data_IF_283890069010
#
_entry.id   IF_283890069010
#
_cell.length_a   1.000
_cell.length_b   1.000
_cell.length_c   1.000
_cell.angle_alpha   90.00
_cell.angle_beta   90.00
_cell.angle_gamma   90.00
#
_symmetry.space_group_name_H-M   'P 1'
#
loop_
_entity.id
_entity.type
_entity.pdbx_description
1 polymer ?
#
# COMPACT_ATOMS: atom_id res chain seq x y z
N UNK A 1 0.27 7.88 -4.28
CA UNK A 1 -0.09 6.81 -4.10
C UNK A 1 0.83 5.62 -4.24
N UNK A 2 1.88 5.40 -4.79
CA UNK A 2 2.48 4.18 -4.83
C UNK A 2 3.04 4.17 -3.45
N UNK A 3 3.71 5.02 -2.75
CA UNK A 3 4.71 4.64 -1.36
C UNK A 3 3.04 4.06 -0.58
N UNK A 4 1.76 4.32 -0.50
CA UNK A 4 0.80 4.27 0.28
C UNK A 4 0.35 2.67 0.00
N UNK A 5 0.20 2.60 -1.40
CA UNK A 5 -0.14 1.31 -1.75
C UNK A 5 0.90 0.00 -1.09
N UNK A 6 2.37 0.26 -1.35
CA UNK A 6 3.25 -0.17 -0.66
C UNK A 6 3.38 -0.82 0.53
N UNK A 7 3.59 0.62 1.31
CA UNK A 7 3.44 0.37 2.86
C UNK A 7 1.96 -0.10 3.28
N UNK A 8 1.33 -0.05 3.04
CA UNK A 8 -0.28 -0.14 3.33
C UNK A 8 -0.63 -1.16 2.87
N UNK A 9 0.15 -2.22 2.14
CA UNK A 9 -0.16 -3.15 1.78
C UNK A 9 -1.38 -3.53 0.98
N UNK A 10 -1.97 -2.25 -0.10
CA UNK A 10 -2.83 -1.74 -0.34
C UNK A 10 -3.67 -2.91 -1.90
N UNK A 11 -4.68 -2.62 -1.75
CA UNK A 11 -5.01 -3.04 -3.22
C UNK A 11 -5.59 -2.24 -3.90
N UNK A 12 -5.21 -2.17 -5.56
CA UNK A 12 -5.18 -0.80 -5.98
C UNK A 12 -6.88 -0.69 -6.23
N UNK A 13 -7.75 -1.32 -5.44
CA UNK A 13 -9.53 -1.10 -5.16
C UNK A 13 -9.32 0.02 -3.96
N UNK A 14 -8.48 -0.03 -3.32
CA UNK A 14 -8.23 0.67 -2.29
C UNK A 14 -8.16 1.99 -1.95
N UNK A 15 -7.76 2.22 -3.45
CA UNK A 15 -7.41 3.61 -3.87
C UNK A 15 -7.61 4.21 -5.16
N UNK A 16 -8.46 3.35 -6.02
CA UNK A 16 -8.40 4.16 -7.35
C UNK A 16 -9.90 3.67 -7.26
N UNK A 17 -10.53 3.99 -7.94
CA UNK A 17 -11.81 4.23 -8.21
C UNK A 17 -12.03 2.89 -10.03
N UNK A 18 -13.57 2.23 -9.67
CA UNK A 18 -13.82 1.45 -10.86
C UNK A 18 -15.17 1.88 -11.82
N UNK A 19 -15.58 2.87 -10.95
CA UNK A 19 -16.94 3.36 -11.25
C UNK A 19 -17.07 5.07 -11.18
N UNK A 20 -18.15 5.35 -11.12
CA UNK A 20 -18.32 6.89 -10.66
C UNK A 20 -17.72 7.12 -8.92
N UNK A 21 -17.16 7.81 -8.46
CA UNK A 21 -17.06 8.21 -7.68
C UNK A 21 -17.78 8.15 -6.64
N UNK A 22 -17.70 7.89 -5.67
CA UNK A 22 -18.65 8.04 -4.43
C UNK A 22 -18.06 8.24 -2.75
N UNK A 23 -18.07 8.99 -2.38
CA UNK A 23 -17.63 9.41 -0.89
C UNK A 23 -17.42 8.27 -0.07
N UNK A 24 -18.70 7.96 0.29
CA UNK A 24 -19.20 6.38 0.84
C UNK A 24 -18.45 5.00 0.78
N UNK A 25 -17.35 4.55 -0.42
CA UNK A 25 -17.02 3.67 -0.55
C UNK A 25 -15.15 4.27 -1.67
N UNK A 26 -15.17 4.73 -1.71
CA UNK A 26 -13.77 5.61 -2.27
C UNK A 26 -13.20 6.65 -1.16
N UNK A 27 -11.89 6.65 -1.53
CA UNK A 27 -11.13 7.09 -0.35
C UNK A 27 -11.39 8.33 -0.70
N UNK A 28 -11.66 9.60 0.47
CA UNK A 28 -11.69 11.46 0.40
C UNK A 28 -10.51 11.10 0.87
N UNK A 29 -10.65 12.52 1.10
CA UNK A 29 -9.14 13.87 1.71
C UNK A 29 -10.01 13.55 3.17
N UNK A 30 -10.37 13.58 3.71
CA UNK A 30 -11.16 13.35 5.15
C UNK A 30 -10.39 11.60 5.78
N UNK A 31 -10.16 10.82 4.99
CA UNK A 31 -10.09 9.56 4.91
C UNK A 31 -7.98 9.16 5.21
N UNK A 32 -7.90 10.04 5.29
CA UNK A 32 -5.69 10.20 4.95
C UNK A 32 -5.87 11.83 6.34
N UNK A 33 -5.61 11.07 7.22
CA UNK A 33 -5.44 12.43 8.71
C UNK A 33 -3.89 12.13 9.21
N UNK A 34 -3.58 13.20 9.72
CA UNK A 34 -2.51 12.75 10.98
C UNK A 34 -3.01 13.13 11.80
N UNK A 35 -3.32 11.89 12.86
CA UNK A 35 -2.92 11.66 13.90
C UNK A 35 -2.51 12.49 15.37
N UNK A 36 -0.92 12.69 14.87
CA UNK A 36 0.13 13.35 16.09
C UNK A 36 1.06 13.30 15.31
N UNK A 37 2.29 14.58 15.52
CA UNK A 37 3.28 14.55 15.11
C UNK A 37 3.92 13.24 14.20
N UNK A 38 3.82 11.75 14.13
CA UNK A 38 4.73 10.84 14.23
C UNK A 38 3.80 9.85 13.10
N UNK A 39 2.39 9.95 13.32
CA UNK A 39 1.31 8.71 12.86
C UNK A 39 0.43 9.58 11.79
N UNK A 40 0.40 9.38 10.52
CA UNK A 40 -0.36 9.46 9.45
C UNK A 40 -1.54 8.02 9.57
N UNK A 41 -2.57 7.98 9.46
CA UNK A 41 -3.87 7.17 9.48
C UNK A 41 -4.08 7.27 8.33
N UNK A 42 -4.53 6.18 7.69
CA UNK A 42 -5.59 5.83 6.17
C UNK A 42 -6.34 4.69 6.32
N UNK A 43 -8.16 5.50 6.44
CA UNK A 43 -9.37 4.35 6.93
C UNK A 43 -9.61 4.11 5.09
N UNK A 44 -9.55 2.59 5.50
CA UNK A 44 -10.13 2.04 4.35
C UNK A 44 -11.84 1.83 3.99
N UNK A 45 -12.56 2.33 3.39
CA UNK A 45 -13.98 2.07 3.93
C UNK A 45 -14.48 0.82 3.00
N UNK A 46 -13.56 0.25 2.38
CA UNK A 46 -14.15 -0.49 1.46
C UNK A 46 -13.25 -1.59 1.70
N UNK A 47 -12.90 -3.08 2.06
CA UNK A 47 -12.37 -4.12 0.95
C UNK A 47 -12.90 -5.62 0.45
N UNK A 48 -12.55 -6.10 -0.02
CA UNK A 48 -13.46 -6.79 -0.60
C UNK A 48 -13.64 -8.35 0.19
N UNK A 49 -13.04 -8.16 1.46
CA UNK A 49 -13.29 -9.32 2.23
C UNK A 49 -14.11 -8.46 4.08
N UNK A 50 -14.33 -7.33 3.54
CA UNK A 50 -15.21 -6.50 4.79
C UNK A 50 -16.51 -6.34 4.01
N UNK A 51 -17.18 -7.61 4.68
CA UNK A 51 -18.76 -8.46 4.28
C UNK A 51 -19.62 -7.46 5.48
N UNK A 52 -19.50 -6.86 6.32
CA UNK A 52 -19.70 -5.90 6.90
C UNK A 52 -19.65 -4.15 7.19
N UNK A 53 -18.60 -3.83 5.93
CA UNK A 53 -18.28 -2.66 5.80
C UNK A 53 -17.66 -1.96 7.38
N UNK A 54 -17.13 -2.76 8.03
CA UNK A 54 -16.45 -1.77 9.09
C UNK A 54 -15.43 -0.90 9.18
N UNK A 55 -14.96 -0.89 7.35
CA UNK A 55 -13.86 -0.60 6.84
C UNK A 55 -12.56 -0.73 7.99
N UNK A 56 -11.32 -0.28 8.01
CA UNK A 56 -10.31 -0.56 8.55
C UNK A 56 -9.12 0.26 8.59
N UNK A 57 -8.57 0.80 9.46
CA UNK A 57 -7.71 1.81 10.03
C UNK A 57 -5.97 1.04 8.82
N UNK A 58 -5.00 1.81 8.31
CA UNK A 58 -3.55 1.21 8.74
C UNK A 58 -2.95 2.76 8.95
N UNK A 59 -1.91 2.75 9.48
CA UNK A 59 -1.02 3.46 9.84
C UNK A 59 0.33 3.27 9.10
N UNK A 60 1.24 4.90 8.95
CA UNK A 60 2.44 5.06 8.32
C UNK A 60 2.69 5.84 9.29
N UNK A 61 4.05 5.58 10.10
CA UNK A 61 4.90 5.95 11.48
C UNK A 61 5.93 6.93 10.42
N UNK A 62 6.08 8.17 11.59
CA UNK A 62 7.26 9.07 10.88
C UNK A 62 8.61 8.21 11.40
N UNK A 63 8.96 7.10 10.42
CA UNK A 63 10.42 6.46 10.81
C UNK A 63 11.36 6.96 9.97
N UNK A 64 12.78 6.56 10.71
CA UNK A 64 13.91 7.02 9.75
C UNK A 64 14.10 6.06 8.64
N UNK A 65 13.87 6.58 6.88
CA UNK A 65 13.96 6.11 5.95
C UNK A 65 14.21 6.10 4.71
N UNK A 66 15.28 6.50 4.41
CA UNK A 66 15.29 6.56 2.62
C UNK A 66 14.60 6.65 1.67
N UNK A 67 12.86 6.30 1.92
CA UNK A 67 11.93 6.69 1.17
C UNK A 67 10.96 7.70 1.82
N UNK A 68 11.19 7.83 2.93
CA UNK A 68 10.20 8.56 3.94
C UNK A 68 8.99 8.73 3.27
N UNK A 69 7.85 7.30 3.94
CA UNK A 69 6.56 7.79 3.35
C UNK A 69 5.80 8.64 4.30
N UNK A 70 5.95 8.90 5.29
CA UNK A 70 5.55 9.46 6.52
C UNK A 70 5.57 11.46 5.71
N UNK A 71 6.53 11.41 5.70
CA UNK A 71 6.96 12.70 4.65
C UNK A 71 5.95 13.07 3.91
N UNK A 72 6.53 11.92 2.90
CA UNK A 72 5.33 11.87 1.44
C UNK A 72 3.73 12.33 1.34
N UNK A 73 3.79 11.18 2.12
CA UNK A 73 2.31 11.12 2.81
C UNK A 73 2.17 12.64 3.34
N UNK A 74 2.50 13.04 4.32
CA UNK A 74 2.17 14.74 4.76
C UNK A 74 2.06 15.81 4.08
N UNK A 75 3.24 16.18 2.75
CA UNK A 75 3.34 16.63 1.87
C UNK A 75 2.09 16.33 0.82
N UNK A 76 1.31 15.50 0.74
CA UNK A 76 0.37 15.17 -0.17
C UNK A 76 -0.80 15.34 0.08
N UNK A 77 -0.87 14.90 1.42
CA UNK A 77 -1.49 15.58 2.27
C UNK A 77 -2.09 17.51 1.96
N UNK A 78 -1.18 17.90 2.51
CA UNK A 78 -1.16 19.22 2.51
C UNK A 78 -1.84 19.96 1.32
N UNK A 79 -1.00 19.28 -0.08
CA UNK A 79 -1.42 19.39 -1.37
C UNK A 79 -2.90 19.12 -2.16
N UNK A 80 -3.36 18.17 -0.94
CA UNK A 80 -4.72 17.72 -1.13
C UNK A 80 -5.58 18.47 -0.66
N UNK A 81 -5.21 19.17 0.39
CA UNK A 81 -6.40 20.01 1.41
C UNK A 81 -5.80 21.60 0.65
N UNK A 82 -4.98 21.93 -0.02
CA UNK A 82 -5.13 23.88 -0.11
C UNK A 82 -5.53 23.08 -2.35
N UNK A 83 -5.76 22.20 -2.92
CA UNK A 83 -6.60 22.00 -3.89
C UNK A 83 -8.14 21.93 -3.57
N UNK A 84 -8.39 21.41 -2.45
CA UNK A 84 -10.02 21.07 -2.42
C UNK A 84 -10.88 21.94 -1.97
N UNK A 85 -12.05 22.15 -1.81
CA UNK A 85 -13.23 22.54 -1.24
C UNK A 85 -13.50 21.57 -0.07
N UNK A 86 -13.98 20.44 -0.41
CA UNK A 86 -14.42 19.55 0.59
C UNK A 86 -13.57 18.63 1.09
N UNK A 87 -14.03 17.93 2.45
CA UNK A 87 -13.17 17.06 2.99
C UNK A 87 -13.90 15.60 2.15
N UNK A 88 -15.08 15.41 1.94
CA UNK A 88 -15.42 14.42 0.74
C UNK A 88 -14.70 14.38 -0.44
N UNK A 89 -14.13 15.25 -0.94
CA UNK A 89 -13.27 15.05 -2.62
C UNK A 89 -12.69 13.91 -2.32
N UNK A 90 -12.23 13.49 -3.86
CA UNK A 90 -11.42 12.16 -4.13
C UNK A 90 -9.66 12.43 -3.01
N UNK A 91 -9.33 11.85 -2.71
CA UNK A 91 -8.02 11.58 -1.97
C UNK A 91 -6.94 11.82 -3.18
N UNK A 92 -7.36 10.63 -4.27
CA UNK A 92 -6.22 10.60 -5.51
C UNK A 92 -7.18 11.08 -6.90
N UNK A 93 -6.17 11.93 -7.31
CA UNK A 93 -6.36 12.60 -8.45
C UNK A 93 -5.81 12.30 -9.91
N UNK A 94 -6.34 12.10 -10.82
CA UNK A 94 -5.78 12.34 -11.98
C UNK A 94 -5.12 13.79 -12.09
N UNK A 95 -3.98 13.96 -13.54
CA UNK A 95 -3.45 15.26 -13.80
C UNK A 95 -4.28 16.00 -14.18
N UNK A 96 -5.99 15.84 -14.02
CA UNK A 96 -6.92 16.68 -14.91
C UNK A 96 -8.16 17.30 -13.55
N UNK A 97 -7.30 16.67 -11.99
CA UNK A 97 -8.09 16.72 -10.79
C UNK A 97 -9.34 15.52 -11.08
N UNK A 98 -9.50 14.65 -11.93
CA UNK A 98 -10.55 13.46 -11.78
C UNK A 98 -10.27 12.52 -10.67
N UNK A 99 -11.08 11.50 -10.29
CA UNK A 99 -10.83 10.55 -9.18
C UNK A 99 -10.14 9.61 -10.02
N UNK A 100 -8.90 9.46 -9.43
CA UNK A 100 -7.76 8.42 -9.99
C UNK A 100 -8.51 7.31 -10.50
N UNK A 101 -8.06 6.79 -11.68
CA UNK A 101 -8.97 5.36 -11.54
C UNK A 101 -8.07 4.26 -11.69
N UNK A 102 -8.21 3.04 -12.04
CA UNK A 102 -7.65 1.51 -12.11
C UNK A 102 -6.74 1.43 -13.20
N UNK A 103 -7.10 2.26 -14.41
CA UNK A 103 -6.66 2.57 -15.64
C UNK A 103 -5.53 3.24 -15.57
N UNK A 104 -6.16 4.54 -15.00
CA UNK A 104 -4.85 5.88 -14.78
C UNK A 104 -3.83 5.10 -13.79
N UNK A 105 -3.50 4.45 -12.75
CA UNK A 105 -2.74 3.88 -11.80
C UNK A 105 -2.12 3.03 -12.44
N UNK A 106 -2.44 1.97 -13.21
CA UNK A 106 -1.94 1.04 -13.79
C UNK A 106 -0.45 1.86 -14.99
N UNK A 107 -1.21 2.88 -15.45
CA UNK A 107 -0.58 3.30 -16.78
C UNK A 107 0.52 4.26 -15.63
N UNK A 108 0.66 4.75 -14.94
CA UNK A 108 1.87 5.77 -14.75
C UNK A 108 2.18 4.83 -13.73
N UNK A 109 2.17 3.57 -13.50
CA UNK A 109 2.60 2.42 -12.79
C UNK A 109 4.00 2.16 -14.18
N UNK A 110 3.23 1.23 -15.35
CA UNK A 110 3.75 1.06 -16.28
C UNK A 110 5.03 2.35 -16.76
N UNK A 111 4.11 3.35 -16.87
CA UNK A 111 5.29 4.55 -16.83
C UNK A 111 6.46 4.98 -16.35
N UNK A 112 6.52 4.56 -14.99
CA UNK A 112 7.71 5.32 -13.59
C UNK A 112 8.33 3.94 -13.85
N UNK A 113 7.76 2.62 -14.13
CA UNK A 113 9.04 1.44 -14.30
C UNK A 113 9.50 1.52 -15.89
N UNK A 114 9.36 1.79 -16.57
CA UNK A 114 9.98 1.91 -17.63
C UNK A 114 11.49 3.03 -17.92
N UNK A 115 10.52 4.40 -17.05
CA UNK A 115 11.15 5.85 -16.84
C UNK A 115 12.62 5.38 -16.10
N UNK A 116 12.54 4.12 -14.89
CA UNK A 116 13.41 3.55 -14.38
C UNK A 116 14.26 2.35 -14.78
N UNK A 117 14.49 2.05 -16.35
CA UNK A 117 14.67 1.13 -16.60
C UNK A 117 14.43 -0.10 -16.11
N UNK A 118 13.23 -0.45 -16.01
CA UNK A 118 12.74 -1.77 -15.35
C UNK A 118 11.36 -2.11 -16.00
N UNK A 119 11.41 -3.52 -16.49
CA UNK A 119 10.50 -4.27 -17.53
C UNK A 119 9.05 -3.99 -17.03
N UNK A 120 8.26 -3.34 -17.07
CA UNK A 120 7.08 -3.24 -17.10
C UNK A 120 6.18 -3.86 -16.61
N UNK A 121 6.16 -5.12 -18.04
CA UNK A 121 5.30 -6.26 -18.69
C UNK A 121 5.11 -6.81 -17.53
N UNK A 122 6.37 -7.19 -16.54
CA UNK A 122 5.71 -8.13 -15.09
C UNK A 122 5.42 -7.21 -14.18
N UNK A 123 4.71 -6.17 -13.90
CA UNK A 123 4.24 -5.32 -12.96
C UNK A 123 2.56 -5.06 -13.04
N UNK A 124 1.80 -5.09 -12.50
CA UNK A 124 0.13 -4.59 -12.29
C UNK A 124 -0.13 -4.18 -10.76
N UNK A 125 -0.72 -3.51 -10.64
CA UNK A 125 -1.22 -2.81 -9.44
C UNK A 125 -0.97 -3.56 -7.95
N UNK A 126 -1.58 -5.00 -8.00
CA UNK A 126 -1.48 -6.08 -7.68
C UNK A 126 -0.32 -6.64 -6.94
N UNK A 127 0.85 -6.09 -8.06
CA UNK A 127 2.25 -5.77 -7.36
C UNK A 127 2.92 -5.50 -6.25
N UNK A 128 2.28 -4.16 -5.64
CA UNK A 128 2.30 -3.47 -4.64
C UNK A 128 1.77 -4.31 -3.52
N UNK A 129 1.38 -5.06 -3.30
CA UNK A 129 0.94 -5.79 -1.99
C UNK A 129 1.44 -7.00 -2.23
N UNK A 130 2.21 -8.00 -3.15
CA UNK A 130 2.87 -8.98 -3.76
C UNK A 130 4.49 -8.43 -2.67
N UNK A 131 4.77 -7.34 -3.15
CA UNK A 131 6.13 -7.18 -3.04
C UNK A 131 6.03 -6.54 -1.75
N UNK A 132 5.38 -6.07 -0.91
CA UNK A 132 5.09 -5.53 0.11
C UNK A 132 5.08 -6.51 0.89
N UNK A 133 4.49 -8.05 1.13
CA UNK A 133 4.70 -9.00 1.81
C UNK A 133 5.74 -9.88 1.38
N UNK A 134 6.78 -9.98 0.16
CA UNK A 134 7.52 -10.67 -0.17
C UNK A 134 8.86 -9.65 0.54
N UNK A 135 8.52 -8.65 0.83
CA UNK A 135 9.64 -7.95 1.84
C UNK A 135 9.72 -8.15 3.19
N UNK A 136 8.52 -8.15 3.41
CA UNK A 136 8.25 -8.14 5.15
C UNK A 136 8.65 -9.57 5.28
N UNK A 137 8.75 -10.64 4.39
CA UNK A 137 9.00 -12.10 4.48
C UNK A 137 10.75 -11.98 4.85
N UNK A 138 11.49 -11.16 3.59
CA UNK A 138 12.62 -10.99 3.53
C UNK A 138 13.47 -10.22 4.78
N UNK A 139 12.97 -9.26 5.17
CA UNK A 139 12.89 -8.75 6.40
C UNK A 139 12.80 -9.50 7.88
N UNK A 140 12.20 -10.51 8.05
CA UNK A 140 12.13 -11.78 9.13
C UNK A 140 10.83 -11.10 9.88
N UNK A 141 10.12 -10.77 9.16
CA UNK A 141 8.66 -9.94 9.99
C UNK A 141 8.08 -11.63 9.84
N UNK A 142 6.94 -11.67 11.66
CA UNK A 142 6.67 -13.20 11.41
C UNK A 142 5.30 -12.88 10.77
N UNK A 143 4.44 -14.42 10.61
CA UNK A 143 3.54 -14.68 9.91
C UNK A 143 2.09 -13.54 10.03
N UNK A 144 2.21 -13.43 11.68
CA UNK A 144 1.10 -12.66 12.24
C UNK A 144 1.06 -11.05 12.18
N UNK A 145 2.25 -10.87 12.09
CA UNK A 145 2.72 -9.49 11.54
C UNK A 145 2.23 -8.86 10.42
N UNK A 146 2.67 -10.09 8.89
CA UNK A 146 2.22 -9.96 7.84
C UNK A 146 0.64 -10.23 7.53
N UNK A 147 0.41 -11.02 8.38
CA UNK A 147 -1.27 -11.01 8.28
C UNK A 147 -2.06 -9.92 8.58
N UNK A 148 -1.59 -9.48 10.05
CA UNK A 148 -1.98 -7.70 10.30
C UNK A 148 -1.56 -6.45 9.76
N UNK A 149 -0.31 -6.47 8.83
CA UNK A 149 -0.25 -5.58 8.04
C UNK A 149 -0.93 -5.30 6.60
N UNK A 150 -0.81 -7.29 6.23
CA UNK A 150 -1.83 -7.23 4.42
C UNK A 150 -3.49 -7.38 5.30
N UNK A 151 -3.49 -7.42 5.81
CA UNK A 151 -5.51 -7.82 6.24
C UNK A 151 -5.44 -9.32 5.86
N UNK A 152 -4.65 -10.26 5.80
CA UNK A 152 -5.10 -11.52 5.62
C UNK A 152 -5.88 -12.26 6.93
N UNK A 153 -6.84 -12.89 6.13
CA UNK A 153 -7.71 -13.46 6.88
C UNK A 153 -7.59 -15.18 7.40
N UNK A 154 -6.49 -15.35 6.24
CA UNK A 154 -5.73 -16.92 5.99
C UNK A 154 -4.10 -16.80 5.41
N UNK A 155 -3.94 -18.15 5.46
CA UNK A 155 -2.42 -18.32 4.59
C UNK A 155 -2.29 -17.71 3.10
N UNK A 156 -3.18 -17.40 2.54
CA UNK A 156 -2.97 -16.70 1.27
C UNK A 156 -1.66 -16.23 1.01
N UNK A 157 -1.40 -15.50 1.77
CA UNK A 157 0.02 -14.69 1.45
C UNK A 157 1.07 -15.15 1.47
N UNK A 158 1.22 -16.85 2.01
CA UNK A 158 2.34 -18.33 1.59
C UNK A 158 2.23 -18.11 -0.23
N UNK A 159 1.19 -17.92 -0.58
CA UNK A 159 1.58 -18.10 -2.64
C UNK A 159 2.11 -17.04 -3.04
N UNK A 160 2.40 -15.91 -2.22
CA UNK A 160 3.19 -14.67 -2.82
C UNK A 160 4.96 -14.88 -2.22
N UNK A 161 5.10 -15.84 -1.49
CA UNK A 161 6.22 -16.25 -0.92
C UNK A 161 6.65 -16.97 -1.84
N UNK A 162 7.65 -16.79 -3.16
CA UNK A 162 8.09 -17.87 -3.78
C UNK A 162 9.04 -17.93 -2.91
N UNK A 163 9.62 -19.51 -2.70
CA UNK A 163 10.57 -20.09 -2.26
C UNK A 163 11.93 -19.57 -2.62
N UNK A 164 12.40 -18.39 -2.40
CA UNK A 164 13.40 -17.83 -3.04
C UNK A 164 14.71 -18.46 -2.42
N UNK A 165 15.72 -18.55 -2.97
CA UNK A 165 17.23 -19.00 -2.38
C UNK A 165 17.55 -18.98 -1.67
N UNK A 166 17.75 -17.27 -1.30
CA UNK A 166 17.70 -16.32 -0.25
C UNK A 166 17.28 -16.94 0.82
N UNK A 167 15.53 -17.17 1.14
CA UNK A 167 14.82 -17.92 2.10
C UNK A 167 15.40 -19.32 2.26
N UNK A 168 15.74 -20.45 1.27
CA UNK A 168 16.61 -21.29 1.92
C UNK A 168 17.89 -21.10 2.16
N UNK A 169 18.25 -19.99 1.60
CA UNK A 169 20.01 -20.39 2.66
C UNK A 169 19.88 -19.38 3.61
N UNK A 170 19.18 -18.94 4.00
CA UNK A 170 18.86 -18.34 5.34
C UNK A 170 18.32 -19.85 6.38
N UNK A 171 17.32 -20.27 6.16
CA UNK A 171 17.21 -21.53 6.90
C UNK A 171 18.08 -22.26 6.93
N UNK A 172 18.60 -22.72 6.09
CA UNK A 172 20.41 -23.54 6.02
C UNK A 172 21.09 -22.72 6.61
N UNK A 173 21.43 -21.84 6.62
CA UNK A 173 22.15 -20.84 7.66
C UNK A 173 21.63 -21.09 9.45
N UNK A 174 20.67 -20.73 9.26
CA UNK A 174 19.61 -21.13 10.72
C UNK A 174 20.17 -22.59 11.29
N UNK A 175 19.79 -23.75 10.71
CA UNK A 175 19.88 -24.87 10.62
C UNK A 175 21.58 -25.61 10.74
N UNK A 176 22.45 -24.45 10.63
CA UNK A 176 23.66 -24.95 10.55
C UNK A 176 24.49 -23.92 11.64
N UNK A 177 23.56 -23.02 11.86
CA UNK A 177 23.96 -22.05 12.90
C UNK A 177 23.65 -22.80 14.52
N UNK A 178 25.32 -22.39 15.01
CA UNK A 178 25.54 -23.14 16.14
C UNK A 178 24.36 -22.70 17.43
N UNK A 179 24.29 -23.84 18.18
CA UNK A 179 23.91 -23.16 19.76
C UNK A 179 24.59 -22.25 20.47
N UNK A 180 23.92 -20.72 20.77
CA UNK A 180 24.58 -20.40 22.48
C UNK A 180 23.10 -20.21 23.06
#
# INVERSE_FOLDING_TARGET
MFILAFFGFLRCSELAITSGFSPAIHPTISDLAVLDGETISYFIKQSKTDQAKKGHFIYIFNLQSPIQPFQTLLAFLQLRKSQSKLPSDPLFTDDFNRPATRFWFQKHLKSVLLLSGTPADNFSSHSFRIGAATTAVQKGLSQQQIQALGRWSSEAFKSYIRSDRSLITEAHQTLVGRPF
#
